data_IF_853801000000
#
_entry.id   IF_853801000000
#
_cell.length_a   1.000
_cell.length_b   1.000
_cell.length_c   1.000
_cell.angle_alpha   90.00
_cell.angle_beta   90.00
_cell.angle_gamma   90.00
#
_symmetry.space_group_name_H-M   'P 1'
#
loop_
_entity.id
_entity.type
_entity.pdbx_description
1 polymer ?
#
# COMPACT_ATOMS: atom_id res chain seq x y z
N UNK A 1 61.84 18.30 1.53
CA UNK A 1 61.24 18.57 0.09
C UNK A 1 60.91 17.19 -0.13
N UNK A 2 59.54 16.67 -0.26
CA UNK A 2 58.61 15.48 -1.07
C UNK A 2 57.74 15.86 -0.10
N UNK A 3 56.96 16.23 -1.83
CA UNK A 3 55.30 16.19 -1.25
C UNK A 3 54.57 14.90 -1.74
N UNK A 4 54.09 13.56 -0.56
CA UNK A 4 53.82 12.83 -1.32
C UNK A 4 52.32 13.03 -1.41
N UNK A 5 51.57 13.04 -2.54
CA UNK A 5 50.28 13.35 -2.96
C UNK A 5 49.37 11.56 -2.67
N UNK A 6 49.19 11.73 -1.42
CA UNK A 6 47.62 10.56 -1.30
C UNK A 6 46.71 10.75 -2.08
N UNK A 7 46.55 9.93 -3.66
CA UNK A 7 45.31 9.98 -4.34
C UNK A 7 44.61 8.61 -2.97
N UNK A 8 43.47 9.51 -2.74
CA UNK A 8 42.52 8.37 -1.96
C UNK A 8 41.14 8.56 -3.05
N UNK A 9 41.59 7.24 -3.76
CA UNK A 9 40.50 6.70 -4.34
C UNK A 9 39.30 6.23 -4.07
N UNK A 10 37.81 7.41 -4.31
CA UNK A 10 36.67 7.08 -3.78
C UNK A 10 36.01 5.74 -4.35
N UNK A 11 36.46 4.78 -3.32
CA UNK A 11 35.15 3.80 -3.77
C UNK A 11 33.62 3.93 -3.47
N UNK A 12 33.18 4.50 -4.36
CA UNK A 12 31.58 4.18 -4.57
C UNK A 12 31.41 3.15 -4.54
N UNK A 13 30.83 2.46 -3.04
CA UNK A 13 30.25 1.17 -2.74
C UNK A 13 28.54 1.60 -3.42
N UNK A 14 28.29 1.53 -4.42
CA UNK A 14 27.11 1.45 -4.87
C UNK A 14 26.40 0.35 -4.39
N UNK A 15 26.00 0.25 -2.81
CA UNK A 15 25.25 -0.89 -2.22
C UNK A 15 23.74 -0.63 -3.05
N UNK A 16 23.89 -1.53 -4.27
CA UNK A 16 22.20 -1.16 -4.81
C UNK A 16 21.91 -2.22 -3.51
N UNK A 17 20.48 -1.66 -3.36
CA UNK A 17 19.54 -1.94 -2.16
C UNK A 17 18.45 -2.26 -3.30
N UNK A 18 18.39 -3.49 -4.22
CA UNK A 18 17.84 -4.35 -4.66
C UNK A 18 17.32 -5.45 -3.56
N UNK A 19 15.95 -5.09 -3.33
CA UNK A 19 14.89 -6.53 -2.52
C UNK A 19 14.09 -7.35 -3.50
N UNK A 20 14.32 -8.53 -3.53
CA UNK A 20 13.77 -9.27 -4.22
C UNK A 20 12.23 -9.62 -3.34
N UNK A 21 11.27 -9.43 -4.24
CA UNK A 21 9.72 -9.85 -3.67
C UNK A 21 9.66 -11.32 -3.59
N UNK A 22 9.96 -11.22 -2.13
CA UNK A 22 9.61 -12.89 -1.52
C UNK A 22 8.30 -13.54 -2.41
N UNK A 23 7.57 -12.73 -2.72
CA UNK A 23 6.42 -13.72 -3.50
C UNK A 23 6.03 -13.80 -5.26
N UNK A 24 7.08 -12.98 -5.74
CA UNK A 24 7.29 -12.56 -7.43
C UNK A 24 8.38 -12.77 -7.74
N UNK A 25 9.44 -13.20 -6.90
CA UNK A 25 10.81 -13.54 -7.39
C UNK A 25 11.63 -11.87 -7.96
N UNK A 26 10.73 -10.90 -8.51
CA UNK A 26 10.67 -10.25 -9.11
C UNK A 26 11.95 -8.88 -8.05
N UNK A 27 13.13 -8.76 -8.62
CA UNK A 27 13.67 -7.40 -8.20
C UNK A 27 13.00 -6.26 -8.33
N UNK A 28 12.79 -5.61 -7.21
CA UNK A 28 12.48 -4.31 -6.84
C UNK A 28 13.62 -3.48 -5.96
N UNK A 29 13.51 -2.04 -6.36
CA UNK A 29 14.34 -0.87 -5.78
C UNK A 29 13.19 -0.63 -4.46
N UNK A 30 13.70 -1.13 -3.47
CA UNK A 30 12.79 -0.77 -2.05
C UNK A 30 12.42 1.03 -2.19
N UNK A 31 10.83 0.99 -1.98
CA UNK A 31 10.85 2.28 -1.83
C UNK A 31 11.39 3.67 -0.99
N UNK A 32 12.11 2.57 -0.09
CA UNK A 32 13.06 3.34 1.29
C UNK A 32 14.45 4.05 0.30
N UNK A 33 14.95 3.39 -0.41
CA UNK A 33 15.89 3.43 -1.06
C UNK A 33 15.77 4.67 -2.36
N UNK A 34 14.64 4.68 -2.71
CA UNK A 34 14.45 5.55 -3.81
C UNK A 34 14.10 7.30 -3.73
N UNK A 35 13.24 7.20 -2.15
CA UNK A 35 13.29 8.43 -1.42
C UNK A 35 14.32 8.49 -0.64
N UNK A 36 14.93 7.31 0.08
CA UNK A 36 16.36 7.76 1.43
C UNK A 36 17.32 8.30 0.82
N UNK A 37 17.62 7.66 -0.21
CA UNK A 37 18.57 7.85 -1.27
C UNK A 37 19.04 8.76 -1.67
N UNK A 38 18.07 9.24 -2.40
CA UNK A 38 18.26 10.95 -2.96
C UNK A 38 18.10 11.56 -2.16
N UNK A 39 17.07 12.12 -1.37
CA UNK A 39 17.62 13.26 0.18
C UNK A 39 18.23 13.18 0.87
N UNK A 40 19.23 12.00 1.04
CA UNK A 40 20.16 11.92 2.10
C UNK A 40 21.55 12.15 1.29
N UNK A 41 21.55 11.96 -0.20
CA UNK A 41 22.51 12.75 -1.24
C UNK A 41 22.58 14.24 -1.12
N UNK A 42 21.21 15.06 -1.26
CA UNK A 42 21.21 16.56 -1.44
C UNK A 42 21.08 17.19 -0.32
N UNK A 43 20.59 16.71 1.24
CA UNK A 43 21.18 17.01 2.49
C UNK A 43 22.92 16.94 2.64
N UNK A 44 23.59 15.88 2.21
CA UNK A 44 24.73 15.51 2.50
C UNK A 44 25.35 16.47 1.88
N UNK A 45 25.64 17.08 0.51
CA UNK A 45 25.95 17.85 0.17
C UNK A 45 26.07 19.23 0.78
N UNK A 46 24.41 19.75 0.95
CA UNK A 46 24.29 20.80 1.64
C UNK A 46 25.36 21.02 2.87
N UNK A 47 25.34 19.63 3.78
CA UNK A 47 25.97 19.82 4.86
C UNK A 47 27.69 20.07 4.78
N UNK A 48 28.28 19.37 3.40
CA UNK A 48 29.53 19.27 2.91
C UNK A 48 30.36 20.79 3.19
N UNK A 49 28.95 22.08 3.07
CA UNK A 49 29.46 23.27 2.86
C UNK A 49 29.95 23.53 4.48
N UNK A 50 29.51 23.28 5.37
CA UNK A 50 30.23 23.54 6.50
C UNK A 50 30.95 22.50 7.30
N UNK A 51 30.91 21.07 7.39
CA UNK A 51 31.67 20.21 7.82
C UNK A 51 31.46 18.49 7.40
N UNK A 52 32.49 17.94 7.77
CA UNK A 52 32.20 16.49 7.51
C UNK A 52 31.52 15.42 8.33
N UNK A 53 31.21 15.96 9.70
CA UNK A 53 30.60 15.72 10.50
C UNK A 53 29.07 16.42 10.55
N UNK A 54 28.76 17.32 10.07
CA UNK A 54 27.67 18.46 9.97
C UNK A 54 27.03 17.56 8.39
N UNK A 55 27.69 17.17 7.38
CA UNK A 55 27.52 16.65 6.07
C UNK A 55 27.07 14.98 6.71
N UNK A 56 27.42 14.17 7.61
CA UNK A 56 27.35 12.92 7.62
C UNK A 56 25.74 12.74 8.44
N UNK A 57 25.22 13.91 9.54
CA UNK A 57 24.76 13.94 10.21
C UNK A 57 23.26 15.08 9.22
N UNK A 58 23.33 15.75 8.38
CA UNK A 58 22.36 16.20 7.83
C UNK A 58 21.93 14.80 6.79
N UNK A 59 23.08 14.74 5.80
CA UNK A 59 22.52 13.23 5.31
C UNK A 59 21.44 12.10 5.92
N UNK A 60 22.17 11.79 7.33
CA UNK A 60 21.26 10.79 7.96
C UNK A 60 19.87 11.23 8.61
N UNK A 61 19.43 12.72 8.46
CA UNK A 61 18.77 12.92 8.89
C UNK A 61 17.79 13.16 8.27
N UNK A 62 17.90 13.65 6.50
CA UNK A 62 17.65 13.80 5.53
C UNK A 62 17.00 12.74 4.93
N UNK A 63 17.94 11.73 4.79
CA UNK A 63 17.91 10.11 4.50
C UNK A 63 16.51 9.59 5.10
N UNK A 64 16.69 9.70 6.41
CA UNK A 64 15.58 9.03 7.49
C UNK A 64 14.26 9.65 7.47
N UNK A 65 14.06 11.23 7.10
CA UNK A 65 12.94 11.98 6.81
C UNK A 65 12.28 12.03 5.41
N UNK A 66 13.22 11.95 4.14
CA UNK A 66 12.80 11.10 2.69
C UNK A 66 12.73 9.59 2.84
N UNK A 67 12.93 8.74 3.79
CA UNK A 67 12.83 7.42 3.21
C UNK A 67 11.73 6.60 4.27
N UNK A 68 10.97 8.16 5.13
CA UNK A 68 10.25 7.49 6.17
C UNK A 68 8.91 7.49 5.80
N UNK A 69 8.31 7.75 4.86
CA UNK A 69 6.92 7.15 4.16
C UNK A 69 7.04 6.39 2.88
N UNK A 70 8.19 5.79 2.52
CA UNK A 70 8.62 4.60 1.81
C UNK A 70 8.58 4.09 2.44
N UNK A 71 9.83 3.54 3.74
CA UNK A 71 9.66 2.30 4.54
C UNK A 71 8.69 1.98 5.43
N UNK A 72 7.71 2.84 5.85
CA UNK A 72 6.52 3.18 6.57
C UNK A 72 5.67 2.12 5.73
N UNK A 73 5.81 2.61 4.66
CA UNK A 73 4.39 1.71 3.52
C UNK A 73 5.07 0.36 3.43
N UNK A 74 6.65 -0.11 3.09
CA UNK A 74 7.53 -0.79 2.82
C UNK A 74 6.77 -2.00 3.84
N UNK A 75 6.83 -1.61 4.88
CA UNK A 75 6.94 -2.75 6.18
C UNK A 75 5.56 -2.73 6.93
N UNK A 76 4.14 -1.91 6.31
CA UNK A 76 2.70 -2.19 6.22
C UNK A 76 2.33 -3.14 5.16
N UNK A 77 3.14 -3.14 3.77
CA UNK A 77 2.71 -4.08 2.79
C UNK A 77 3.23 -5.41 3.11
N UNK A 78 4.44 -5.22 3.46
CA UNK A 78 4.97 -6.52 4.09
C UNK A 78 4.55 -7.52 5.33
N UNK A 79 3.47 -6.77 6.35
CA UNK A 79 2.74 -6.92 7.37
C UNK A 79 1.52 -7.83 6.79
N UNK A 80 0.87 -6.87 5.76
CA UNK A 80 -0.68 -7.24 5.15
C UNK A 80 -0.15 -8.63 4.07
N UNK A 81 0.72 -8.64 3.48
CA UNK A 81 1.17 -10.38 2.69
C UNK A 81 1.24 -10.80 3.52
N UNK A 82 1.70 -10.88 4.58
CA UNK A 82 2.28 -12.44 5.80
C UNK A 82 0.81 -12.35 6.25
N UNK A 83 -0.21 -11.42 6.84
CA UNK A 83 -1.69 -11.74 7.20
C UNK A 83 -2.04 -12.36 6.26
N UNK A 84 -2.21 -11.67 4.97
CA UNK A 84 -3.34 -12.44 4.05
C UNK A 84 -3.02 -13.25 3.19
N UNK A 85 -1.43 -14.02 3.63
CA UNK A 85 -1.31 -15.11 2.39
C UNK A 85 -2.44 -16.43 2.48
N UNK A 86 -2.75 -16.82 1.61
CA UNK A 86 -3.83 -17.59 1.54
C UNK A 86 -5.05 -17.49 2.02
N UNK A 87 -5.56 -16.31 2.09
CA UNK A 87 -6.71 -15.67 2.08
C UNK A 87 -7.97 -15.90 1.09
N UNK A 88 -7.16 -15.95 0.07
CA UNK A 88 -7.62 -15.08 -1.50
C UNK A 88 -8.35 -13.78 -2.12
N UNK A 89 -7.25 -12.56 -0.55
CA UNK A 89 -7.01 -11.25 -0.62
C UNK A 89 -5.91 -10.83 -1.56
N UNK A 90 -5.97 -10.27 -2.73
CA UNK A 90 -4.55 -9.62 -3.18
C UNK A 90 -3.75 -8.93 -2.46
N UNK A 91 -2.70 -8.21 -2.40
CA UNK A 91 -2.05 -6.97 -1.83
C UNK A 91 -1.07 -6.97 -3.08
N UNK A 92 -1.49 -5.69 -3.53
CA UNK A 92 -0.32 -4.44 -4.64
C UNK A 92 0.21 -3.81 -4.39
N UNK A 93 1.17 -3.25 -5.23
CA UNK A 93 1.56 -2.24 -4.58
C UNK A 93 1.70 -1.42 -6.03
N UNK A 94 0.90 -0.04 -5.54
CA UNK A 94 0.83 0.77 -6.84
C UNK A 94 1.65 2.13 -6.09
N UNK A 95 2.86 2.49 -6.90
CA UNK A 95 3.83 3.46 -6.39
C UNK A 95 3.95 3.46 -4.95
N UNK A 96 3.33 4.83 -4.26
CA UNK A 96 3.55 4.79 -2.49
C UNK A 96 1.82 4.60 -1.62
N UNK A 97 1.33 3.90 -3.05
CA UNK A 97 0.10 3.30 -2.09
C UNK A 97 0.02 1.78 -2.24
N UNK A 98 -0.78 1.23 -1.25
CA UNK A 98 -1.07 -0.55 -1.36
C UNK A 98 -2.69 -0.19 -1.94
N UNK A 99 -3.06 -1.08 -2.55
CA UNK A 99 -4.01 -1.45 -2.64
C UNK A 99 -4.50 -3.18 -2.05
N UNK A 100 -5.28 -3.05 -1.19
CA UNK A 100 -5.66 -4.86 -1.08
C UNK A 100 -7.45 -5.23 -2.30
N UNK A 101 -7.04 -5.78 -2.74
CA UNK A 101 -8.29 -6.46 -3.88
C UNK A 101 -8.86 -7.69 -2.97
N UNK A 102 -10.56 -7.53 -2.64
CA UNK A 102 -11.31 -8.68 -1.76
C UNK A 102 -11.89 -9.11 -2.56
N UNK A 103 -11.87 -10.38 -3.42
CA UNK A 103 -12.72 -11.02 -4.44
C UNK A 103 -14.24 -11.01 -3.31
N UNK A 104 -15.13 -10.60 -4.17
CA UNK A 104 -16.77 -10.40 -3.63
C UNK A 104 -17.34 -12.02 -3.24
N UNK A 105 -16.87 -12.91 -4.03
CA UNK A 105 -17.48 -14.13 -3.34
C UNK A 105 -17.09 -14.79 -2.29
N UNK A 106 -15.81 -14.42 -1.71
CA UNK A 106 -15.19 -14.73 -0.25
C UNK A 106 -15.89 -13.55 0.83
N UNK A 107 -15.63 -12.68 0.45
CA UNK A 107 -16.10 -11.34 1.33
C UNK A 107 -17.91 -11.46 1.27
N UNK A 108 -18.65 -11.78 0.61
CA UNK A 108 -20.20 -11.33 0.90
C UNK A 108 -21.29 -12.92 0.29
N UNK A 109 -22.15 -12.49 1.05
CA UNK A 109 -23.21 -13.50 0.94
C UNK A 109 -23.51 -13.36 -0.59
N UNK A 110 -24.06 -14.15 -1.59
CA UNK A 110 -24.38 -13.94 -3.21
C UNK A 110 -25.49 -12.85 -3.16
N UNK A 111 -25.72 -12.15 -3.62
CA UNK A 111 -26.84 -10.94 -3.99
C UNK A 111 -26.85 -10.02 -2.64
N UNK A 112 -26.24 -10.05 -1.81
CA UNK A 112 -25.82 -9.00 -0.52
C UNK A 112 -24.57 -8.44 -0.36
N UNK A 113 -24.98 -7.22 0.50
CA UNK A 113 -23.60 -6.60 1.02
C UNK A 113 -23.27 -7.16 2.48
N UNK A 114 -23.96 -8.31 3.26
CA UNK A 114 -23.71 -8.85 4.56
C UNK A 114 -22.04 -10.02 4.08
N UNK A 115 -21.17 -9.12 4.98
CA UNK A 115 -19.86 -9.98 5.10
C UNK A 115 -20.43 -11.25 5.27
N UNK A 116 -20.00 -12.48 5.02
CA UNK A 116 -19.37 -13.60 5.25
C UNK A 116 -19.00 -13.90 6.78
N UNK A 117 -19.10 -14.57 7.73
CA UNK A 117 -18.74 -15.13 8.95
C UNK A 117 -17.15 -15.77 8.59
N UNK A 118 -17.21 -16.25 7.55
CA UNK A 118 -15.35 -16.76 7.32
C UNK A 118 -14.94 -15.51 7.03
N UNK A 119 -14.96 -14.58 6.46
CA UNK A 119 -14.05 -13.16 6.13
C UNK A 119 -13.86 -12.36 7.13
N UNK A 120 -14.77 -12.52 8.60
CA UNK A 120 -14.25 -11.62 9.46
C UNK A 120 -12.66 -11.90 10.00
N UNK A 121 -12.42 -13.29 10.10
CA UNK A 121 -11.05 -13.24 10.06
C UNK A 121 -10.09 -12.62 9.33
N UNK A 122 -10.14 -11.97 8.19
CA UNK A 122 -9.81 -11.87 7.48
C UNK A 122 -9.38 -10.36 7.19
N UNK A 123 -10.66 -9.40 7.83
CA UNK A 123 -11.40 -8.16 8.22
C UNK A 123 -10.39 -7.88 9.31
N UNK A 124 -10.01 -9.10 10.50
CA UNK A 124 -9.50 -8.48 12.02
C UNK A 124 -8.12 -8.53 11.37
N UNK A 125 -7.33 -9.56 10.91
CA UNK A 125 -6.21 -8.97 10.31
C UNK A 125 -5.78 -8.17 9.48
N UNK A 126 -6.57 -7.28 8.79
CA UNK A 126 -6.66 -6.30 8.04
C UNK A 126 -6.37 -5.24 9.02
N UNK A 127 -7.53 -5.27 9.84
CA UNK A 127 -7.23 -4.11 11.19
C UNK A 127 -6.33 -3.83 11.68
N UNK A 128 -6.06 -5.11 12.28
CA UNK A 128 -4.66 -5.21 13.21
C UNK A 128 -3.59 -4.14 12.44
N UNK A 129 -3.49 -4.52 11.20
CA UNK A 129 -2.25 -3.91 10.76
C UNK A 129 -2.79 -2.53 10.49
N UNK A 130 -4.12 -1.88 10.30
CA UNK A 130 -4.12 -0.58 9.66
C UNK A 130 -4.46 0.56 10.62
N UNK A 131 -4.83 -0.69 12.03
CA UNK A 131 -4.33 0.25 13.11
C UNK A 131 -3.45 0.65 14.05
N UNK A 132 -2.25 -0.30 13.91
CA UNK A 132 -0.91 -0.09 14.35
C UNK A 132 0.16 0.87 13.04
N UNK A 133 -0.67 0.70 12.01
CA UNK A 133 0.01 1.75 11.00
C UNK A 133 -0.99 2.76 10.34
N UNK A 134 -1.23 3.57 11.69
CA UNK A 134 -2.46 4.79 11.62
C UNK A 134 -2.30 6.31 10.49
N UNK A 135 -1.03 6.42 10.20
CA UNK A 135 -0.50 7.45 9.17
C UNK A 135 -0.90 7.24 7.99
N UNK A 136 -1.94 7.22 7.45
CA UNK A 136 -2.48 6.53 6.28
C UNK A 136 -3.97 6.84 5.94
N UNK A 137 -4.39 7.59 5.18
CA UNK A 137 -5.56 7.70 4.41
C UNK A 137 -6.24 6.39 3.93
N UNK A 138 -7.36 5.56 3.67
CA UNK A 138 -8.27 4.69 3.64
C UNK A 138 -9.20 5.19 2.35
N UNK A 139 -9.20 4.44 1.32
CA UNK A 139 -10.28 4.52 -0.17
C UNK A 139 -11.03 3.03 0.15
N UNK A 140 -12.31 2.69 0.50
CA UNK A 140 -13.00 1.59 0.26
C UNK A 140 -13.35 1.93 -0.67
N UNK A 141 -13.49 1.16 -2.20
CA UNK A 141 -14.49 1.17 -3.08
C UNK A 141 -15.11 0.25 -3.59
N UNK A 142 -16.14 -0.19 -3.67
CA UNK A 142 -17.16 -1.08 -4.31
C UNK A 142 -17.49 -1.17 -5.54
N UNK A 143 -17.42 -2.57 -6.02
CA UNK A 143 -17.62 -2.35 -7.41
C UNK A 143 -18.37 -4.24 -7.75
N UNK A 144 -19.16 -4.02 -8.56
CA UNK A 144 -19.90 -5.18 -9.51
C UNK A 144 -19.52 -5.31 -10.90
N UNK A 145 -20.21 -6.47 -11.12
CA UNK A 145 -20.01 -6.67 -12.53
C UNK A 145 -21.72 -5.96 -13.28
N UNK A 146 -21.60 -6.15 -14.45
CA UNK A 146 -22.48 -5.19 -15.57
C UNK A 146 -24.02 -5.98 -15.74
N UNK A 147 -24.31 -6.97 -14.54
CA UNK A 147 -25.42 -7.25 -14.51
C UNK A 147 -26.40 -6.40 -14.00
N UNK A 148 -27.99 -6.40 -14.70
CA UNK A 148 -28.60 -5.80 -13.77
C UNK A 148 -28.41 -4.04 -14.20
N UNK A 149 -29.25 -3.24 -13.54
CA UNK A 149 -29.38 -2.05 -13.54
C UNK A 149 -28.65 -0.96 -13.18
N UNK A 150 -27.94 -0.14 -13.53
CA UNK A 150 -26.78 0.78 -13.25
C UNK A 150 -26.63 1.30 -11.35
N UNK A 151 -27.86 1.84 -11.46
CA UNK A 151 -28.52 2.11 -10.28
C UNK A 151 -28.05 1.64 -8.97
N UNK A 152 -29.26 0.40 -8.90
CA UNK A 152 -29.48 -0.94 -8.30
C UNK A 152 -27.69 -1.14 -7.59
N UNK A 153 -26.81 -1.13 -9.32
CA UNK A 153 -25.41 -1.93 -8.78
C UNK A 153 -24.37 -0.44 -8.04
N UNK A 154 -24.41 0.40 -8.75
CA UNK A 154 -23.82 1.79 -7.76
C UNK A 154 -24.13 2.04 -5.85
N UNK A 155 -25.80 1.53 -5.66
CA UNK A 155 -26.24 1.50 -4.33
C UNK A 155 -25.68 -0.18 -4.13
N UNK A 156 -25.94 -1.33 -4.32
CA UNK A 156 -24.61 -2.48 -3.99
C UNK A 156 -23.44 -2.07 -3.81
N UNK A 157 -22.85 -1.78 -4.28
CA UNK A 157 -21.62 -1.65 -4.47
C UNK A 157 -20.97 -0.32 -3.28
N UNK A 158 -21.79 0.45 -2.95
CA UNK A 158 -21.67 1.35 -1.39
C UNK A 158 -21.80 0.69 -0.72
N UNK A 159 -23.18 0.04 -0.42
CA UNK A 159 -23.35 -0.96 0.65
C UNK A 159 -21.71 -2.07 1.14
N UNK A 160 -21.73 -2.37 -0.06
CA UNK A 160 -20.78 -3.39 0.14
C UNK A 160 -19.20 -3.08 1.12
N UNK A 161 -18.83 -1.28 0.52
CA UNK A 161 -17.79 -1.09 1.04
C UNK A 161 -17.62 -0.32 2.23
N UNK A 162 -19.46 0.04 2.40
CA UNK A 162 -19.51 0.18 3.65
C UNK A 162 -19.68 -0.33 4.59
N UNK A 163 -20.13 -1.90 4.27
CA UNK A 163 -20.03 -3.31 5.38
C UNK A 163 -18.87 -3.46 5.63
N UNK A 164 -17.61 -3.57 4.79
CA UNK A 164 -15.83 -3.16 5.38
C UNK A 164 -15.58 -2.19 6.03
N UNK A 165 -16.09 -1.42 5.98
CA UNK A 165 -15.53 -0.21 6.62
C UNK A 165 -16.20 0.03 7.85
N UNK A 166 -17.38 -0.38 8.01
CA UNK A 166 -18.19 -0.41 9.49
C UNK A 166 -17.40 -1.52 10.25
N UNK A 167 -17.10 -2.57 9.95
CA UNK A 167 -16.14 -3.35 10.32
C UNK A 167 -14.83 -3.15 10.60
N UNK A 168 -14.09 -2.69 9.73
CA UNK A 168 -12.93 -2.15 10.51
C UNK A 168 -12.61 -1.09 11.35
N UNK A 169 -13.65 0.02 11.21
CA UNK A 169 -14.04 0.52 12.58
C UNK A 169 -14.37 -0.17 13.61
N UNK A 170 -14.83 -1.18 13.86
CA UNK A 170 -14.70 -1.87 15.06
C UNK A 170 -13.74 -2.38 15.19
N UNK A 171 -12.48 -2.62 14.62
CA UNK A 171 -11.12 -3.17 14.77
C UNK A 171 -10.24 -1.38 14.96
N UNK A 172 -10.46 -0.60 15.43
CA UNK A 172 -10.00 0.53 16.03
C UNK A 172 -9.55 1.41 14.87
N UNK A 173 -9.75 1.04 13.64
CA UNK A 173 -9.56 1.97 12.75
C UNK A 173 -10.21 3.28 12.27
N UNK A 174 -9.72 4.09 12.91
CA UNK A 174 -10.38 5.43 12.42
C UNK A 174 -11.32 6.01 11.91
N UNK A 175 -12.40 5.76 11.78
CA UNK A 175 -13.43 6.02 10.63
C UNK A 175 -13.20 7.49 9.94
N UNK A 176 -12.79 8.30 10.63
CA UNK A 176 -12.09 9.68 9.95
C UNK A 176 -11.10 9.73 8.52
N UNK A 177 -10.32 8.46 8.69
CA UNK A 177 -9.60 8.09 7.67
C UNK A 177 -10.14 7.22 6.47
N UNK A 178 -11.22 6.74 6.73
CA UNK A 178 -11.99 6.19 5.91
C UNK A 178 -12.87 6.80 4.86
N UNK A 179 -12.88 7.05 3.41
CA UNK A 179 -13.30 7.25 2.51
C UNK A 179 -14.32 5.95 1.85
N UNK A 180 -15.37 6.46 1.56
CA UNK A 180 -16.34 5.16 0.99
C UNK A 180 -17.06 5.73 -0.16
N UNK A 181 -16.98 4.69 -0.91
CA UNK A 181 -17.44 5.04 -2.44
C UNK A 181 -18.20 3.58 -2.87
N UNK A 182 -19.22 3.75 -3.56
CA UNK A 182 -19.56 2.86 -4.87
C UNK A 182 -19.85 3.47 -6.00
N UNK A 183 -18.52 2.01 -7.02
CA UNK A 183 -18.06 2.60 -7.96
C UNK A 183 -19.15 1.63 -9.22
N UNK A 184 -20.09 0.92 -8.70
CA UNK A 184 -21.06 -0.09 -9.67
C UNK A 184 -19.74 -0.74 -10.11
N UNK A 185 -20.33 -0.86 -11.91
CA UNK A 185 -20.01 -1.79 -12.68
C UNK A 185 -18.52 -0.71 -14.14
N UNK A 186 -18.49 0.52 -13.31
CA UNK A 186 -18.05 1.89 -14.68
C UNK A 186 -16.26 0.93 -14.29
N UNK A 187 -15.69 0.64 -13.70
CA UNK A 187 -14.42 0.17 -13.41
C UNK A 187 -14.12 -1.30 -13.73
N UNK A 188 -14.22 -2.05 -14.65
CA UNK A 188 -13.71 -3.43 -14.61
C UNK A 188 -12.69 -3.89 -14.40
N UNK A 189 -11.96 -4.56 -14.36
CA UNK A 189 -10.86 -4.97 -13.69
C UNK A 189 -10.61 -6.35 -15.23
N UNK A 190 -11.82 -7.19 -16.09
CA UNK A 190 -11.79 -8.27 -16.40
C UNK A 190 -13.26 -8.17 -17.48
N UNK A 191 -13.25 -8.84 -18.21
CA UNK A 191 -14.37 -9.05 -19.35
C UNK A 191 -15.84 -9.25 -18.67
N UNK A 192 -17.02 -8.57 -18.92
CA UNK A 192 -17.70 -9.13 -18.09
C UNK A 192 -18.57 -9.97 -18.80
N UNK A 193 -18.27 -10.46 -20.28
CA UNK A 193 -19.29 -11.26 -21.08
C UNK A 193 -19.00 -12.33 -20.25
N UNK A 194 -17.86 -13.02 -19.59
CA UNK A 194 -17.17 -14.03 -19.20
C UNK A 194 -17.75 -14.45 -17.42
N UNK A 195 -17.83 -15.43 -17.20
CA UNK A 195 -18.29 -15.70 -15.83
C UNK A 195 -17.68 -15.41 -14.90
N UNK A 196 -16.42 -15.48 -14.89
CA UNK A 196 -15.03 -15.71 -14.44
C UNK A 196 -14.54 -14.16 -14.66
N UNK A 197 -14.80 -13.65 -15.73
CA UNK A 197 -14.58 -12.16 -15.56
C UNK A 197 -15.10 -11.24 -14.55
N UNK A 198 -16.99 -11.56 -14.96
CA UNK A 198 -17.85 -11.33 -14.07
C UNK A 198 -16.92 -11.33 -12.34
N UNK A 199 -17.14 -12.74 -11.97
CA UNK A 199 -16.73 -13.17 -10.41
C UNK A 199 -15.32 -12.25 -10.03
N UNK A 200 -14.47 -11.45 -11.18
CA UNK A 200 -13.33 -10.88 -10.62
C UNK A 200 -13.90 -8.66 -10.47
N UNK A 201 -14.64 -8.77 -11.28
CA UNK A 201 -15.37 -7.74 -11.29
C UNK A 201 -16.31 -7.30 -9.66
N UNK A 202 -16.66 -8.11 -9.34
CA UNK A 202 -17.68 -8.10 -7.89
C UNK A 202 -16.60 -8.56 -6.79
N UNK A 203 -15.93 -7.18 -6.59
CA UNK A 203 -15.15 -7.22 -5.63
C UNK A 203 -15.18 -5.67 -4.41
N UNK A 204 -14.26 -5.69 -3.38
CA UNK A 204 -14.16 -4.25 -2.75
C UNK A 204 -12.64 -4.20 -2.73
N UNK A 205 -12.26 -3.03 -3.32
CA UNK A 205 -10.90 -2.52 -3.12
C UNK A 205 -10.27 -1.73 -2.05
N UNK A 206 -9.78 -1.76 -1.25
CA UNK A 206 -9.28 -1.22 0.05
C UNK A 206 -7.76 -0.48 -0.42
N UNK A 207 -7.82 1.02 -0.68
CA UNK A 207 -6.81 1.47 -0.94
C UNK A 207 -5.93 2.69 0.50
N UNK A 208 -4.76 1.94 0.51
CA UNK A 208 -4.24 2.65 1.52
C UNK A 208 -2.98 3.55 1.17
N UNK A 209 -3.93 5.22 1.24
CA UNK A 209 -2.59 6.31 0.65
C UNK A 209 -1.83 6.63 2.25
N UNK A 210 -0.64 7.07 2.11
CA UNK A 210 0.24 7.92 3.03
C UNK A 210 -0.23 9.09 3.23
N UNK A 211 -0.03 9.57 4.36
CA UNK A 211 -0.94 11.07 4.85
C UNK A 211 0.35 12.12 3.72
N UNK A 212 0.08 13.00 2.91
CA UNK A 212 0.88 13.41 2.03
C UNK A 212 1.38 14.85 3.33
N UNK A 213 3.15 14.78 3.75
CA UNK A 213 3.01 15.74 5.04
C UNK A 213 3.93 17.25 4.38
#
# INVERSE_FOLDING_TARGET
MRTLRSIIGCCTLAIAACTTNPYTGEEQVSNTAKYGGGAAAVCGLLGALDSREKARNAALGCGIVGAGVGAYMDVQESKLREQLQGTGVQVVREGDSIRLIMPGNITFETDSYNLRPEFYGVLNSVGLVLAKYADTNLRVSGHTDSTGGREYNLTLSERRARSVSNYLATQQVAAGRMYVEGVGFAQPIADNDTPEGRARNRRVELYILPVSV
#
